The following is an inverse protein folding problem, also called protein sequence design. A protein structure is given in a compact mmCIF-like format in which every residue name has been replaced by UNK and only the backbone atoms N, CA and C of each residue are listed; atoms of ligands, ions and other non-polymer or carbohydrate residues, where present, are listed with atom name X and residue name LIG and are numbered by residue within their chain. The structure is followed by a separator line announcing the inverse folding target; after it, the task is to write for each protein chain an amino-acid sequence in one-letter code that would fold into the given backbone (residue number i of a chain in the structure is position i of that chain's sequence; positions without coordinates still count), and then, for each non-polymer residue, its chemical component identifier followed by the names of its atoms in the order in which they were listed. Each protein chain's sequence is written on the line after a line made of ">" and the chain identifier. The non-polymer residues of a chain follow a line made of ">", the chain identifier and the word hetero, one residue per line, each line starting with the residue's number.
data_IF_325646221625
#
_entry.id   IF_325646221625
#
_cell.length_a   1.000
_cell.length_b   1.000
_cell.length_c   1.000
_cell.angle_alpha   90.00
_cell.angle_beta   90.00
_cell.angle_gamma   90.00
#
_symmetry.space_group_name_H-M   'P 1'
#
loop_
_entity.id
_entity.type
_entity.pdbx_description
1 polymer ?
#
# COMPACT_ATOMS: atom_id res chain seq x y z
N UNK A 1 20.41 -11.97 30.97
CA UNK A 1 19.50 -11.99 30.42
C UNK A 1 19.39 -11.15 28.81
N UNK A 2 19.67 -11.55 27.90
CA UNK A 2 19.73 -11.34 26.44
C UNK A 2 18.09 -10.88 26.16
N UNK A 3 18.00 -9.42 26.22
CA UNK A 3 17.13 -9.09 25.76
C UNK A 3 16.51 -9.30 24.23
N UNK A 4 16.32 -10.63 23.63
CA UNK A 4 16.29 -10.48 22.38
C UNK A 4 15.37 -9.79 21.23
N UNK A 5 15.84 -9.02 20.64
CA UNK A 5 15.09 -7.56 20.13
C UNK A 5 14.23 -8.22 18.87
N UNK A 6 13.00 -8.73 19.77
CA UNK A 6 12.18 -9.14 18.46
C UNK A 6 11.83 -7.99 17.53
N UNK A 7 12.20 -8.24 16.34
CA UNK A 7 11.69 -7.63 15.41
C UNK A 7 10.38 -7.31 14.88
N UNK A 8 9.23 -6.46 15.67
CA UNK A 8 7.63 -6.47 15.28
C UNK A 8 7.22 -5.78 14.00
N UNK A 9 6.44 -5.76 13.61
CA UNK A 9 5.89 -4.97 12.37
C UNK A 9 5.94 -3.58 12.98
N UNK A 10 5.29 -3.44 14.12
CA UNK A 10 5.00 -1.88 14.99
C UNK A 10 6.05 -1.27 14.72
N UNK A 11 7.38 -1.69 14.59
CA UNK A 11 8.58 -0.65 14.51
C UNK A 11 8.54 -0.24 13.64
N UNK A 12 8.37 -0.94 12.22
CA UNK A 12 8.45 -0.20 11.01
C UNK A 12 7.62 0.32 10.14
N UNK A 13 6.22 0.19 10.54
CA UNK A 13 4.63 0.57 10.32
C UNK A 13 5.25 1.97 10.03
N UNK A 14 4.70 2.38 8.63
CA UNK A 14 4.56 3.75 7.69
C UNK A 14 2.77 4.49 8.08
N UNK A 15 3.21 5.94 7.87
CA UNK A 15 2.19 6.15 7.97
C UNK A 15 1.75 6.07 6.40
N UNK A 16 0.34 5.85 5.90
CA UNK A 16 0.35 6.04 3.93
C UNK A 16 -0.94 6.74 4.33
N UNK A 17 -1.56 7.66 3.08
CA UNK A 17 -2.95 8.12 2.76
C UNK A 17 -3.79 7.02 2.37
N UNK A 18 -5.11 7.02 2.83
CA UNK A 18 -5.69 5.88 2.23
C UNK A 18 -6.79 6.91 1.55
N UNK A 19 -7.75 6.23 0.85
CA UNK A 19 -9.07 6.78 -0.41
C UNK A 19 -9.76 5.61 -0.46
N UNK A 20 -11.32 6.23 -0.20
CA UNK A 20 -12.23 5.31 -0.35
C UNK A 20 -12.30 4.86 -2.24
N UNK A 21 -12.78 3.72 -2.63
CA UNK A 21 -13.18 2.98 -3.46
C UNK A 21 -13.81 3.80 -4.77
N UNK A 22 -14.64 5.03 -4.36
CA UNK A 22 -15.55 6.03 -4.77
C UNK A 22 -14.70 6.76 -5.22
N UNK A 23 -13.28 7.14 -5.20
CA UNK A 23 -12.56 7.83 -5.69
C UNK A 23 -11.85 8.24 -6.76
N UNK A 24 -11.97 8.96 -7.73
CA UNK A 24 -11.53 8.82 -8.87
C UNK A 24 -10.07 9.05 -9.26
N UNK A 25 -9.20 8.82 -10.20
CA UNK A 25 -8.02 8.52 -10.53
C UNK A 25 -7.30 10.46 -10.25
N UNK A 26 -8.21 11.43 -10.74
CA UNK A 26 -7.65 12.76 -10.28
C UNK A 26 -7.50 13.05 -9.05
N UNK A 27 -8.68 12.49 -7.74
CA UNK A 27 -8.63 13.22 -6.63
C UNK A 27 -7.36 11.74 -6.01
N UNK A 28 -7.31 10.66 -6.16
CA UNK A 28 -6.17 9.96 -6.16
C UNK A 28 -4.67 10.40 -6.46
N UNK A 29 -4.60 10.65 -7.80
CA UNK A 29 -3.01 11.98 -7.96
C UNK A 29 -3.32 13.19 -7.36
N UNK A 30 -4.07 13.86 -6.51
CA UNK A 30 -4.44 14.72 -5.84
C UNK A 30 -3.66 14.64 -4.48
N UNK A 31 -4.52 13.47 -4.13
CA UNK A 31 -3.62 12.99 -2.34
C UNK A 31 -2.56 12.18 -2.77
N UNK A 32 -1.88 11.80 -4.24
CA UNK A 32 -0.24 11.24 -4.08
C UNK A 32 0.63 12.92 -4.05
N UNK A 33 0.14 13.65 -4.37
CA UNK A 33 0.82 15.49 -4.63
C UNK A 33 0.88 15.93 -2.98
N UNK A 34 -0.12 15.33 -2.37
CA UNK A 34 -0.35 16.05 -1.00
C UNK A 34 0.91 15.11 -0.04
N UNK A 35 0.81 13.97 -0.20
CA UNK A 35 1.69 13.03 0.40
C UNK A 35 2.84 12.13 -0.54
N UNK A 36 4.36 13.43 -0.90
CA UNK A 36 5.10 12.80 -2.10
C UNK A 36 6.29 11.64 -1.42
N UNK A 37 6.07 11.82 -0.19
CA UNK A 37 6.94 10.95 1.05
C UNK A 37 6.64 9.43 0.83
N UNK A 38 5.40 9.27 0.23
CA UNK A 38 4.16 8.06 0.30
C UNK A 38 4.76 7.61 -1.24
N UNK A 39 4.92 5.56 -0.69
CA UNK A 39 5.18 5.20 -2.52
C UNK A 39 4.15 4.63 -2.48
N UNK A 40 3.24 4.73 -1.71
CA UNK A 40 1.95 4.12 -1.99
C UNK A 40 0.22 4.68 -1.25
N UNK A 41 -0.83 4.58 -2.07
CA UNK A 41 -2.45 5.02 -1.75
C UNK A 41 -2.78 3.36 -1.10
N UNK A 42 -3.57 3.56 0.01
CA UNK A 42 -4.24 2.31 0.37
C UNK A 42 -5.70 2.46 0.12
N UNK A 43 -6.32 1.74 -0.75
CA UNK A 43 -7.96 2.19 -0.69
C UNK A 43 -8.58 0.94 0.13
N UNK A 44 -9.53 1.61 0.53
CA UNK A 44 -10.46 1.47 1.95
C UNK A 44 -12.07 1.44 1.86
N UNK A 45 -12.79 0.64 2.16
CA UNK A 45 -13.97 0.48 2.00
C UNK A 45 -14.86 1.65 3.17
N UNK A 46 -15.84 2.27 3.13
CA UNK A 46 -16.56 2.75 4.28
C UNK A 46 -16.38 2.71 5.82
N UNK A 47 -15.86 1.33 5.81
CA UNK A 47 -15.43 1.10 7.24
C UNK A 47 -13.84 1.07 7.44
N UNK A 48 -13.41 1.29 6.90
CA UNK A 48 -11.63 1.34 6.69
C UNK A 48 -11.48 -0.10 6.85
N UNK A 49 -11.76 -0.76 6.16
CA UNK A 49 -10.95 -1.78 6.10
C UNK A 49 -10.62 -1.67 4.70
N UNK A 50 -9.10 -2.13 4.49
CA UNK A 50 -7.80 -2.03 2.80
C UNK A 50 -8.73 -3.10 2.17
N UNK A 51 -8.45 -3.09 0.95
CA UNK A 51 -8.88 -4.17 0.00
C UNK A 51 -8.29 -3.94 -0.94
N UNK A 52 -7.43 -2.99 -1.20
CA UNK A 52 -6.49 -2.21 -2.64
C UNK A 52 -5.23 -1.65 -2.58
N UNK A 53 -4.70 -1.84 -3.20
CA UNK A 53 -3.48 -0.57 -3.02
C UNK A 53 -2.77 -0.38 -4.25
N UNK A 54 -2.43 1.39 -4.29
CA UNK A 54 -2.14 2.03 -5.85
C UNK A 54 -0.54 2.09 -5.49
N UNK A 55 0.45 1.79 -5.80
CA UNK A 55 1.43 2.39 -6.43
C UNK A 55 1.79 3.51 -6.74
N UNK A 56 2.50 4.59 -5.82
CA UNK A 56 2.49 5.85 -6.65
C UNK A 56 3.33 5.96 -8.19
N UNK A 57 4.38 5.37 -8.46
CA UNK A 57 4.84 5.08 -9.40
C UNK A 57 4.23 4.27 -10.48
N UNK A 58 3.27 3.57 -10.57
CA UNK A 58 2.93 2.58 -11.69
C UNK A 58 1.43 3.43 -11.92
N UNK A 59 0.91 4.38 -10.87
CA UNK A 59 -0.09 5.10 -10.93
C UNK A 59 0.29 6.66 -12.31
N UNK A 60 1.55 6.85 -11.37
CA UNK A 60 2.22 7.95 -12.68
C UNK A 60 2.60 7.60 -13.80
N UNK A 61 3.19 6.54 -13.88
CA UNK A 61 3.46 6.15 -15.41
C UNK A 61 2.47 5.73 -16.31
N UNK A 62 0.76 5.58 -15.51
CA UNK A 62 -0.50 5.65 -16.40
C UNK A 62 -1.19 6.95 -16.62
N UNK A 63 -0.93 7.93 -15.22
CA UNK A 63 -1.30 9.00 -16.09
C UNK A 63 -0.74 10.07 -17.09
N UNK A 64 0.54 9.64 -17.22
CA UNK A 64 1.21 10.33 -18.38
C UNK A 64 1.51 9.30 -19.48
N UNK A 65 0.77 8.46 -19.34
CA UNK A 65 0.56 7.50 -20.82
C UNK A 65 -0.33 8.39 -21.73
N UNK A 66 -0.25 7.57 -22.66
CA UNK A 66 -1.06 8.43 -24.13
C UNK A 66 -2.34 8.34 -24.69
N UNK A 67 -3.06 8.39 -23.57
CA UNK A 67 -3.91 7.79 -23.99
C UNK A 67 -5.53 8.90 -23.18
N UNK A 68 -6.22 9.18 -23.93
CA UNK A 68 -6.95 9.98 -23.33
C UNK A 68 -6.81 10.90 -21.98
N UNK A 69 -6.23 11.90 -21.80
CA UNK A 69 -5.92 12.09 -20.30
C UNK A 69 -7.09 12.81 -19.23
N UNK A 70 -8.03 13.28 -20.02
CA UNK A 70 -9.39 13.11 -19.47
C UNK A 70 -10.19 11.94 -18.91
N UNK A 71 -10.03 10.90 -19.70
CA UNK A 71 -10.73 9.75 -19.44
C UNK A 71 -10.62 9.14 -18.39
N UNK A 72 -8.95 9.25 -18.87
CA UNK A 72 -8.14 8.12 -17.26
C UNK A 72 -8.58 9.19 -15.83
N UNK A 73 -8.71 10.61 -15.92
CA UNK A 73 -9.16 11.23 -14.79
C UNK A 73 -10.12 11.10 -14.27
N UNK A 74 -11.51 10.71 -15.27
CA UNK A 74 -12.81 10.75 -14.19
C UNK A 74 -12.76 9.06 -14.35
N UNK A 75 -11.89 7.80 -14.53
CA UNK A 75 -12.31 6.49 -14.32
C UNK A 75 -11.59 6.57 -12.67
N UNK A 76 -12.79 5.39 -11.49
CA UNK A 76 -12.54 4.62 -10.64
C UNK A 76 -11.11 4.98 -10.14
N UNK A 77 -10.57 5.32 -9.40
CA UNK A 77 -9.27 4.76 -8.59
C UNK A 77 -8.95 3.20 -8.45
N UNK A 78 -10.07 2.59 -8.26
CA UNK A 78 -10.10 0.96 -7.95
C UNK A 78 -10.06 0.09 -9.32
N UNK A 79 -9.90 0.85 -10.66
CA UNK A 79 -9.52 0.12 -11.83
C UNK A 79 -8.09 -0.17 -11.62
N UNK A 80 -7.30 0.83 -11.38
CA UNK A 80 -5.66 0.90 -10.93
C UNK A 80 -5.03 0.24 -9.90
N UNK A 81 -5.88 -0.50 -8.90
CA UNK A 81 -5.33 -1.22 -7.93
C UNK A 81 -4.56 -2.30 -8.14
N UNK A 82 -3.49 -2.57 -7.18
CA UNK A 82 -3.54 -4.02 -7.10
C UNK A 82 -4.76 -4.33 -5.96
N UNK A 83 -5.35 -5.50 -6.65
CA UNK A 83 -6.45 -6.43 -5.94
C UNK A 83 -6.34 -7.47 -5.00
N UNK A 84 -4.77 -7.96 -5.20
CA UNK A 84 -4.65 -9.06 -4.18
C UNK A 84 -3.32 -8.43 -3.70
N UNK A 85 -3.14 -7.00 -2.97
CA UNK A 85 -2.30 -6.77 -1.87
C UNK A 85 -1.89 -7.87 -1.00
N UNK A 86 -1.05 -7.74 0.03
CA UNK A 86 -0.54 -8.59 0.77
C UNK A 86 -1.15 -7.19 2.18
N UNK A 87 -1.76 -8.00 3.03
CA UNK A 87 -2.92 -7.75 4.05
C UNK A 87 -2.41 -8.70 5.07
N UNK A 88 -1.61 -7.89 6.52
CA UNK A 88 -1.75 -8.81 7.70
C UNK A 88 -2.34 -7.94 8.81
N UNK A 89 -2.26 -8.63 10.07
CA UNK A 89 -2.57 -7.50 10.96
C UNK A 89 -1.25 -7.45 11.50
N UNK A 90 -1.46 -6.27 12.56
CA UNK A 90 0.34 -5.44 13.50
C UNK A 90 0.52 -6.62 14.46
N UNK A 91 -0.09 -7.54 14.78
CA UNK A 91 0.64 -9.00 15.45
C UNK A 91 1.33 -9.85 14.59
N UNK A 92 1.15 -9.84 13.61
CA UNK A 92 1.47 -11.16 12.46
C UNK A 92 3.20 -11.07 12.75
N UNK A 93 3.64 -12.09 12.89
CA UNK A 93 5.43 -12.07 13.32
C UNK A 93 6.11 -11.72 11.70
N UNK A 94 6.94 -10.96 11.98
CA UNK A 94 7.65 -10.35 10.66
C UNK A 94 8.20 -11.28 9.79
N UNK A 95 8.85 -12.17 10.41
CA UNK A 95 9.30 -13.42 9.67
C UNK A 95 8.40 -13.79 8.34
N UNK A 96 6.71 -14.18 8.85
CA UNK A 96 5.70 -14.71 8.04
C UNK A 96 5.55 -13.49 6.91
N UNK A 97 5.34 -12.44 7.53
CA UNK A 97 5.67 -11.11 6.41
C UNK A 97 6.12 -11.07 5.44
N UNK A 98 7.78 -11.19 5.69
CA UNK A 98 8.80 -11.26 5.24
C UNK A 98 9.10 -12.36 4.29
N UNK A 99 8.57 -13.61 4.42
CA UNK A 99 8.54 -14.67 3.43
C UNK A 99 7.47 -14.78 2.89
N UNK A 100 6.32 -14.19 2.82
CA UNK A 100 5.36 -14.03 1.81
C UNK A 100 5.75 -12.66 0.97
N UNK A 101 6.28 -11.91 1.62
CA UNK A 101 6.94 -10.47 0.83
C UNK A 101 7.86 -10.96 -0.21
N UNK A 102 8.71 -11.95 -0.24
CA UNK A 102 9.41 -12.35 -0.98
C UNK A 102 9.21 -13.36 -1.93
N UNK A 103 8.26 -14.15 -1.52
CA UNK A 103 7.37 -15.31 -2.50
C UNK A 103 6.78 -14.62 -3.38
N UNK A 104 6.56 -12.88 -3.61
CA UNK A 104 5.67 -12.93 -4.76
C UNK A 104 5.94 -12.57 -6.05
N UNK A 105 5.18 -12.45 -6.92
CA UNK A 105 5.83 -12.10 -8.67
C UNK A 105 6.36 -10.91 -8.26
N UNK A 106 7.30 -10.90 -9.41
CA UNK A 106 8.62 -9.56 -9.65
C UNK A 106 8.02 -8.52 -9.65
N UNK A 107 7.22 -8.18 -10.21
CA UNK A 107 6.03 -7.04 -10.42
C UNK A 107 5.14 -6.66 -9.11
N UNK A 108 5.40 -7.57 -8.15
CA UNK A 108 4.45 -7.11 -7.09
C UNK A 108 5.44 -7.27 -5.70
N UNK A 109 7.31 -7.69 -6.16
CA UNK A 109 8.11 -7.57 -5.13
C UNK A 109 8.31 -6.16 -4.34
N UNK A 110 8.02 -4.83 -4.85
CA UNK A 110 8.11 -4.25 -4.30
C UNK A 110 6.52 -3.01 -3.78
N UNK A 111 5.54 -4.00 -3.81
CA UNK A 111 4.71 -3.60 -3.25
C UNK A 111 5.08 -3.35 -1.66
N UNK A 112 4.13 -2.17 -1.22
CA UNK A 112 4.09 -2.32 -0.55
C UNK A 112 3.28 -3.35 0.93
N UNK A 113 2.97 -3.64 2.09
CA UNK A 113 2.53 -4.69 2.66
C UNK A 113 1.68 -3.83 3.58
N UNK A 114 0.72 -3.92 3.37
CA UNK A 114 -0.82 -3.30 4.23
C UNK A 114 -1.08 -4.01 6.34
N UNK A 115 -0.80 -3.21 6.53
CA UNK A 115 -0.89 -3.80 7.71
C UNK A 115 -2.24 -3.40 8.81
N UNK A 116 -2.96 -4.00 9.19
CA UNK A 116 -3.94 -3.73 9.65
C UNK A 116 -4.12 -4.23 11.20
N UNK A 117 -5.10 -3.35 12.10
CA UNK A 117 -5.03 -3.52 13.62
C UNK A 117 -6.93 -3.88 13.57
N UNK A 118 -6.89 -5.19 14.54
CA UNK A 118 -8.55 -5.41 14.39
C UNK A 118 -8.97 -5.29 13.10
N UNK A 119 -8.76 -5.55 11.81
CA UNK A 119 -9.24 -5.71 10.47
C UNK A 119 -9.17 -3.68 9.81
N UNK A 120 -8.69 -3.10 10.46
CA UNK A 120 -8.96 -1.65 10.38
C UNK A 120 -7.44 -1.43 9.78
N UNK A 121 -7.58 -0.91 8.84
CA UNK A 121 -6.20 -0.13 8.13
C UNK A 121 -5.62 0.80 9.78
N UNK A 122 -3.98 -0.01 9.25
CA UNK A 122 -3.29 0.82 10.73
C UNK A 122 -2.10 1.20 10.00
N UNK A 123 -1.70 1.13 8.74
CA UNK A 123 -0.28 1.92 7.78
C UNK A 123 -0.15 0.75 6.70
N UNK A 124 1.30 0.95 6.35
CA UNK A 124 1.93 0.38 5.28
C UNK A 124 3.55 -0.08 5.91
N UNK A 125 4.27 -1.43 5.18
CA UNK A 125 5.68 -1.53 5.76
C UNK A 125 5.96 -1.31 4.05
N UNK A 126 7.20 -0.86 3.99
CA UNK A 126 8.30 -0.82 3.05
C UNK A 126 8.88 -2.46 2.74
N UNK A 127 9.00 -2.68 1.76
CA UNK A 127 9.85 -4.10 1.44
C UNK A 127 11.50 -4.20 1.69
N UNK A 128 12.00 -2.86 1.38
CA UNK A 128 13.22 -1.99 2.37
C UNK A 128 13.15 -2.52 3.89
N UNK A 129 12.22 -2.22 4.38
CA UNK A 129 11.91 -2.20 6.00
C UNK A 129 12.54 -3.52 6.19
N UNK A 130 11.51 -4.39 5.59
CA UNK A 130 11.46 -5.86 6.44
C UNK A 130 12.58 -6.75 6.03
N UNK A 131 14.18 -6.23 4.91
CA UNK A 131 15.16 -6.44 4.60
C UNK A 131 16.29 -5.84 5.17
N UNK A 132 16.34 -4.88 6.29
CA UNK A 132 16.72 -4.26 7.32
C UNK A 132 17.18 -4.74 8.54
N UNK A 133 15.77 -5.24 9.21
CA UNK A 133 15.25 -5.85 9.98
C UNK A 133 15.79 -7.37 10.27
#
# INVERSE_FOLDING_TARGET
>A
MSTTLVNDLSNIVRSAPAIFASRTCREALRVMFQHPESKCIVVCNATNEPFGLLMSERFFLKATGRSGVDLFYREPAMKLMNKTPLIYDISTPLETVLANAMSRPDPMKNDCVIITRKGKFAGVVYISDLKRS
#
